data_IF_264362127367
#
_entry.id   IF_264362127367
#
_cell.length_a   1.000
_cell.length_b   1.000
_cell.length_c   1.000
_cell.angle_alpha   90.00
_cell.angle_beta   90.00
_cell.angle_gamma   90.00
#
_symmetry.space_group_name_H-M   'P 1'
#
loop_
_entity.id
_entity.type
_entity.pdbx_description
1 polymer ?
#
# COMPACT_ATOMS: atom_id res chain seq x y z
N UNK A 1 10.13 -65.77 -31.89
CA UNK A 1 9.23 -64.44 -31.98
C UNK A 1 8.48 -63.54 -31.18
N UNK A 2 10.15 -62.60 -31.22
CA UNK A 2 10.67 -61.50 -30.07
C UNK A 2 9.25 -60.59 -29.80
N UNK A 3 8.66 -60.60 -28.77
CA UNK A 3 7.78 -59.18 -28.43
C UNK A 3 8.56 -58.62 -27.65
N UNK A 4 9.18 -57.38 -27.70
CA UNK A 4 9.88 -56.28 -26.88
C UNK A 4 8.45 -55.66 -26.14
N UNK A 5 9.05 -55.43 -24.66
CA UNK A 5 8.32 -54.70 -24.19
C UNK A 5 9.13 -53.26 -24.12
N UNK A 6 8.11 -52.45 -24.64
CA UNK A 6 8.92 -50.83 -24.58
C UNK A 6 8.42 -50.46 -22.70
N UNK A 7 9.60 -50.31 -22.13
CA UNK A 7 8.61 -49.24 -20.75
C UNK A 7 9.25 -47.55 -21.77
N UNK A 8 7.68 -47.00 -21.47
CA UNK A 8 7.99 -45.43 -21.74
C UNK A 8 8.17 -44.29 -20.53
N UNK A 9 9.84 -44.28 -20.80
CA UNK A 9 10.08 -43.07 -19.83
C UNK A 9 9.40 -42.18 -19.27
N UNK A 10 8.86 -41.90 -18.41
CA UNK A 10 7.96 -40.74 -18.31
C UNK A 10 9.39 -39.42 -17.95
N UNK A 11 9.37 -38.09 -18.81
CA UNK A 11 10.63 -37.33 -18.42
C UNK A 11 10.40 -36.48 -17.22
N UNK A 12 11.02 -36.62 -16.44
CA UNK A 12 11.61 -35.91 -15.44
C UNK A 12 11.89 -34.66 -15.61
N UNK A 13 10.94 -33.91 -16.16
CA UNK A 13 11.12 -32.06 -16.28
C UNK A 13 10.47 -31.20 -16.73
N UNK A 14 9.13 -31.28 -15.67
CA UNK A 14 8.82 -30.02 -15.32
C UNK A 14 8.86 -29.62 -13.56
N UNK A 15 10.71 -29.00 -13.48
CA UNK A 15 10.43 -28.18 -11.95
C UNK A 15 9.68 -26.99 -12.87
N UNK A 16 8.69 -26.91 -12.24
CA UNK A 16 7.78 -25.51 -12.73
C UNK A 16 8.63 -24.91 -11.08
N UNK A 17 9.18 -23.94 -11.68
CA UNK A 17 9.68 -22.92 -10.82
C UNK A 17 8.80 -22.25 -10.41
N UNK A 18 8.46 -22.68 -9.21
CA UNK A 18 7.33 -21.11 -8.45
C UNK A 18 8.65 -20.75 -8.40
N UNK A 19 8.49 -19.52 -9.44
CA UNK A 19 8.81 -17.68 -9.16
C UNK A 19 8.10 -17.60 -8.22
N UNK A 20 8.56 -16.75 -7.04
CA UNK A 20 7.87 -16.74 -6.26
C UNK A 20 6.72 -15.46 -6.57
N UNK A 21 5.69 -15.89 -6.44
CA UNK A 21 4.05 -15.57 -7.31
C UNK A 21 4.02 -13.83 -6.72
N UNK A 22 4.27 -13.64 -8.38
CA UNK A 22 4.21 -11.91 -8.03
C UNK A 22 2.96 -12.04 -7.67
N UNK A 23 3.02 -11.27 -6.81
CA UNK A 23 1.25 -11.47 -5.98
C UNK A 23 0.54 -10.42 -7.06
N UNK A 24 -0.42 -10.83 -7.79
CA UNK A 24 -1.49 -9.97 -8.01
C UNK A 24 -2.08 -9.20 -7.47
N UNK A 25 -2.35 -7.80 -7.76
CA UNK A 25 -3.26 -7.14 -6.33
C UNK A 25 -4.57 -7.84 -6.14
N UNK A 26 -5.24 -8.92 -7.54
CA UNK A 26 -6.15 -10.00 -7.21
C UNK A 26 -6.00 -10.92 -5.83
N UNK A 27 -5.08 -11.39 -5.50
CA UNK A 27 -4.29 -11.99 -4.94
C UNK A 27 -3.83 -11.80 -3.20
N UNK A 28 -3.52 -10.57 -3.55
CA UNK A 28 -3.31 -9.71 -2.44
C UNK A 28 -5.32 -9.48 -1.69
N UNK A 29 -6.10 -9.26 -2.24
CA UNK A 29 -7.33 -8.82 -2.07
C UNK A 29 -8.01 -10.32 -1.60
N UNK A 30 -7.83 -11.50 -2.30
CA UNK A 30 -8.45 -12.61 -2.07
C UNK A 30 -7.84 -13.45 -0.68
N UNK A 31 -6.63 -12.90 -0.22
CA UNK A 31 -5.60 -13.38 0.99
C UNK A 31 -6.51 -12.54 2.02
N UNK A 32 -6.44 -11.08 2.22
CA UNK A 32 -7.08 -10.47 2.57
C UNK A 32 -8.84 -10.34 3.02
N UNK A 33 -9.43 -11.46 2.41
CA UNK A 33 -10.74 -11.54 2.74
C UNK A 33 -11.91 -11.25 1.82
N UNK A 34 -11.66 -10.16 0.63
CA UNK A 34 -12.23 -10.04 -0.49
C UNK A 34 -12.69 -10.76 -0.94
N UNK A 35 -14.62 -10.84 -1.53
CA UNK A 35 -15.08 -11.77 -2.27
C UNK A 35 -14.16 -12.20 -3.55
N UNK A 36 -14.51 -13.38 -4.07
CA UNK A 36 -13.96 -13.14 -5.46
C UNK A 36 -14.64 -12.72 -6.56
N UNK A 37 -15.69 -12.16 -6.73
CA UNK A 37 -16.02 -11.05 -7.00
C UNK A 37 -16.04 -9.53 -6.81
N UNK A 38 -15.40 -9.33 -6.03
CA UNK A 38 -15.18 -8.08 -5.79
C UNK A 38 -14.07 -7.96 -6.31
N UNK A 39 -13.21 -9.19 -5.75
CA UNK A 39 -11.66 -8.86 -5.97
C UNK A 39 -11.23 -9.05 -7.71
N UNK A 40 -12.05 -9.88 -8.41
CA UNK A 40 -12.54 -10.06 -10.01
C UNK A 40 -11.99 -8.71 -10.89
N UNK A 41 -13.82 -7.87 -9.86
CA UNK A 41 -13.46 -6.82 -10.73
C UNK A 41 -12.86 -5.33 -10.19
N UNK A 42 -12.57 -5.08 -9.19
CA UNK A 42 -11.94 -3.95 -8.46
C UNK A 42 -10.25 -4.28 -8.26
N UNK A 43 -9.89 -5.50 -8.25
CA UNK A 43 -8.16 -5.38 -7.32
C UNK A 43 -7.70 -5.60 -8.82
N UNK A 44 -7.63 -5.24 -9.54
CA UNK A 44 -6.94 -4.86 -10.94
C UNK A 44 -6.73 -3.53 -11.67
N UNK A 45 -5.87 -2.58 -11.26
CA UNK A 45 -6.11 -1.29 -11.47
C UNK A 45 -5.98 -0.91 -13.47
N UNK A 46 -5.52 -2.45 -13.71
CA UNK A 46 -5.46 -2.50 -15.44
C UNK A 46 -6.95 -2.43 -16.28
N UNK A 47 -7.97 -3.15 -15.53
CA UNK A 47 -9.44 -3.38 -15.76
C UNK A 47 -10.50 -2.64 -15.16
N UNK A 48 -10.73 -1.45 -14.46
CA UNK A 48 -11.48 -0.92 -13.92
C UNK A 48 -13.03 -0.95 -14.03
N UNK A 49 -13.81 -1.09 -13.62
CA UNK A 49 -15.73 -1.39 -13.97
C UNK A 49 -15.69 -0.29 -14.61
N UNK A 50 -16.45 -0.89 -15.28
CA UNK A 50 -17.32 0.55 -16.23
C UNK A 50 -18.29 0.80 -15.78
N UNK A 51 -19.09 2.02 -16.31
CA UNK A 51 -19.72 2.75 -15.33
C UNK A 51 -21.30 2.02 -14.79
N UNK A 52 -22.08 0.96 -15.71
CA UNK A 52 -23.04 0.43 -15.61
C UNK A 52 -22.46 -0.71 -14.07
N UNK A 53 -21.50 -1.13 -14.19
CA UNK A 53 -20.97 -2.37 -13.49
C UNK A 53 -20.61 -1.77 -12.10
N UNK A 54 -20.34 -0.81 -11.77
CA UNK A 54 -20.06 0.26 -10.57
C UNK A 54 -21.32 0.03 -9.64
N UNK A 55 -22.32 0.23 -10.46
CA UNK A 55 -23.93 0.46 -9.77
C UNK A 55 -24.12 -0.93 -8.85
N UNK A 56 -23.80 -1.98 -9.81
CA UNK A 56 -24.21 -3.72 -9.57
C UNK A 56 -23.04 -3.90 -8.31
N UNK A 57 -21.43 -3.62 -8.79
CA UNK A 57 -20.56 -3.81 -7.38
C UNK A 57 -20.68 -3.84 -6.14
N UNK A 58 -21.05 -2.41 -5.93
CA UNK A 58 -21.77 -1.75 -4.67
C UNK A 58 -23.03 -1.78 -3.96
N UNK A 59 -23.87 -2.68 -5.16
CA UNK A 59 -25.21 -2.87 -4.03
C UNK A 59 -25.59 -3.45 -3.29
N UNK A 60 -26.61 -4.38 -2.40
CA UNK A 60 -26.46 -5.13 -1.83
C UNK A 60 -26.26 -6.84 -1.83
N UNK A 61 -26.13 -7.03 -3.04
CA UNK A 61 -25.86 -8.19 -3.24
C UNK A 61 -24.13 -8.59 -3.12
N UNK A 62 -23.76 -7.68 -3.97
CA UNK A 62 -22.10 -7.78 -4.21
C UNK A 62 -21.69 -7.05 -3.48
N UNK A 63 -22.11 -6.39 -2.56
CA UNK A 63 -21.34 -5.42 -1.25
C UNK A 63 -20.09 -5.25 -1.04
N UNK A 64 -19.22 -4.72 -2.46
CA UNK A 64 -17.93 -4.98 -2.38
C UNK A 64 -17.34 -3.23 -1.38
N UNK A 65 -18.36 -2.60 -1.47
CA UNK A 65 -18.09 -1.50 -0.65
C UNK A 65 -17.34 -2.21 1.00
N UNK A 66 -17.74 -2.92 1.43
CA UNK A 66 -17.64 -3.86 2.75
C UNK A 66 -16.11 -3.93 2.77
N UNK A 67 -15.09 -4.45 1.50
CA UNK A 67 -14.03 -4.69 1.10
C UNK A 67 -13.38 -3.43 0.50
N UNK A 68 -13.79 -2.14 0.87
CA UNK A 68 -13.00 -1.30 0.29
C UNK A 68 -11.55 -0.98 0.99
N UNK A 69 -11.52 -0.92 2.47
CA UNK A 69 -10.32 -1.25 2.73
C UNK A 69 -9.50 -1.80 2.12
N UNK A 70 -9.49 -3.32 2.47
CA UNK A 70 -8.53 -4.28 1.74
C UNK A 70 -7.95 -4.49 0.15
N UNK A 71 -9.22 -3.74 -0.51
CA UNK A 71 -9.04 -3.38 -1.52
C UNK A 71 -7.98 -2.54 -1.96
N UNK A 72 -8.05 -1.28 -1.13
CA UNK A 72 -7.21 -0.28 -1.33
C UNK A 72 -6.00 -0.22 -1.01
N UNK A 73 -5.83 -0.72 0.13
CA UNK A 73 -4.46 -1.57 0.43
C UNK A 73 -3.69 -2.27 -0.38
N UNK A 74 -4.61 -3.16 -0.74
CA UNK A 74 -3.72 -4.41 -2.10
C UNK A 74 -3.29 -3.14 -3.26
N UNK A 75 -4.72 -2.33 -3.38
CA UNK A 75 -3.83 -1.45 -5.19
C UNK A 75 -2.91 -0.53 -4.86
N UNK A 76 -3.14 -0.43 -3.59
CA UNK A 76 -1.46 0.94 -3.11
C UNK A 76 -0.61 0.57 -3.60
N UNK A 77 -0.84 -1.02 -2.77
CA UNK A 77 0.58 -1.60 -2.66
C UNK A 77 2.39 -0.64 -1.29
N UNK A 78 1.73 0.17 -0.46
CA UNK A 78 2.41 0.71 0.63
C UNK A 78 2.71 2.17 -0.39
N UNK A 79 1.89 2.66 -1.71
CA UNK A 79 1.93 4.18 -1.56
C UNK A 79 1.05 4.97 -1.60
N UNK A 80 1.27 5.59 -1.14
CA UNK A 80 0.51 7.04 -1.03
C UNK A 80 -0.06 7.74 -3.02
N UNK A 81 -0.49 7.72 -2.99
CA UNK A 81 -0.98 8.06 -4.66
C UNK A 81 -2.16 9.50 -4.59
N UNK A 82 -2.98 10.06 -3.26
CA UNK A 82 -3.48 11.11 -3.14
C UNK A 82 -3.29 12.37 -3.71
N UNK A 83 -1.86 12.75 -3.82
CA UNK A 83 -1.65 14.21 -4.33
C UNK A 83 -2.25 13.63 -6.02
N UNK A 84 -1.34 12.79 -6.75
CA UNK A 84 -2.13 12.52 -8.13
C UNK A 84 -3.63 12.69 -8.24
N UNK A 85 -4.22 11.77 -7.41
CA UNK A 85 -5.78 11.58 -7.57
C UNK A 85 -6.71 12.87 -7.08
N UNK A 86 -6.33 13.64 -6.38
CA UNK A 86 -6.56 15.21 -6.09
C UNK A 86 -5.94 16.23 -7.90
N UNK A 87 -5.28 15.82 -8.13
CA UNK A 87 -5.11 16.68 -9.77
C UNK A 87 -5.56 16.08 -10.35
N UNK A 88 -5.86 15.06 -10.38
CA UNK A 88 -6.48 14.42 -11.94
C UNK A 88 -8.16 14.22 -11.73
N UNK A 89 -8.74 14.47 -10.31
CA UNK A 89 -9.84 13.96 -10.21
C UNK A 89 -10.90 14.97 -11.29
N UNK A 90 -12.11 14.14 -11.98
CA UNK A 90 -12.62 14.24 -12.85
C UNK A 90 -13.68 15.68 -11.76
N UNK A 91 -13.76 15.40 -10.41
CA UNK A 91 -14.57 16.31 -10.07
C UNK A 91 -13.76 16.71 -8.70
N UNK A 92 -12.77 17.36 -8.51
CA UNK A 92 -11.84 17.27 -6.68
C UNK A 92 -12.89 17.85 -5.93
N UNK A 93 -14.29 17.77 -5.66
CA UNK A 93 -15.30 18.05 -4.48
C UNK A 93 -15.69 17.25 -4.07
N UNK A 94 -15.68 15.92 -4.85
CA UNK A 94 -16.64 14.64 -5.03
C UNK A 94 -15.46 13.47 -4.45
N UNK A 95 -14.79 13.88 -2.51
CA UNK A 95 -13.82 13.78 -2.36
C UNK A 95 -13.76 12.55 -1.50
N UNK A 96 -14.91 11.46 -0.97
CA UNK A 96 -15.42 10.55 -0.06
C UNK A 96 -14.61 9.48 -0.64
N UNK A 97 -14.16 9.29 -1.91
CA UNK A 97 -13.24 8.08 -2.34
C UNK A 97 -11.79 8.02 -2.13
N UNK A 98 -11.45 9.20 -1.92
CA UNK A 98 -10.17 9.42 -1.99
C UNK A 98 -9.33 8.57 -1.47
N UNK A 99 -9.41 8.14 -0.43
CA UNK A 99 -9.04 7.06 0.68
C UNK A 99 -8.44 5.75 -0.46
N UNK A 100 -9.04 5.62 -1.44
CA UNK A 100 -8.49 4.74 -2.66
C UNK A 100 -7.25 4.69 -2.72
N UNK A 101 -6.55 5.78 -3.02
CA UNK A 101 -5.58 6.67 -3.47
C UNK A 101 -4.39 6.58 -2.49
N UNK A 102 -4.61 6.40 -1.53
CA UNK A 102 -3.60 5.84 0.11
C UNK A 102 -3.73 4.94 0.30
N UNK A 103 -4.80 3.90 0.26
CA UNK A 103 -4.84 2.53 1.03
C UNK A 103 -5.74 2.96 2.21
N UNK A 104 -6.36 4.22 2.23
CA UNK A 104 -6.87 4.38 3.79
C UNK A 104 -8.35 5.54 3.94
N UNK A 105 -9.22 4.01 3.04
CA UNK A 105 -10.31 4.77 3.20
C UNK A 105 -11.38 4.78 4.30
N UNK A 106 -12.05 6.21 4.50
CA UNK A 106 -12.60 6.33 5.53
C UNK A 106 -14.46 5.43 5.24
N UNK A 107 -14.76 4.38 5.73
CA UNK A 107 -16.33 4.16 5.39
C UNK A 107 -17.15 4.93 6.10
N UNK A 108 -17.12 5.77 6.86
CA UNK A 108 -17.73 6.72 7.72
C UNK A 108 -18.49 8.11 6.76
N UNK A 109 -18.42 7.76 5.72
CA UNK A 109 -18.67 8.77 4.37
C UNK A 109 -20.48 8.09 4.32
N UNK A 110 -21.02 9.42 4.15
CA UNK A 110 -22.42 8.80 3.39
C UNK A 110 -22.06 7.41 1.92
N UNK A 111 -22.98 6.43 2.20
CA UNK A 111 -23.02 5.58 1.01
C UNK A 111 -23.46 6.51 -0.73
N UNK A 112 -24.01 7.21 -0.10
CA UNK A 112 -24.38 8.29 -1.51
C UNK A 112 -23.30 9.30 -2.33
N UNK A 113 -22.36 10.32 -0.94
CA UNK A 113 -21.62 10.28 -1.53
C UNK A 113 -20.00 9.61 -1.98
N UNK A 114 -19.76 8.61 -1.58
CA UNK A 114 -19.29 7.63 -1.49
C UNK A 114 -19.35 7.26 -3.06
N UNK A 115 -20.99 6.58 -3.83
CA UNK A 115 -21.24 6.55 -5.06
C UNK A 115 -21.05 7.51 -5.89
N UNK A 116 -21.02 8.69 -5.56
CA UNK A 116 -21.04 10.00 -6.56
C UNK A 116 -19.59 10.02 -6.45
N UNK A 117 -18.61 9.59 -5.51
CA UNK A 117 -16.91 9.87 -6.23
C UNK A 117 -16.72 8.67 -6.61
N UNK A 118 -17.38 7.19 -6.67
CA UNK A 118 -16.72 6.25 -7.41
C UNK A 118 -17.13 6.04 -8.67
N UNK A 119 -18.45 6.91 -9.14
CA UNK A 119 -18.95 6.72 -10.36
C UNK A 119 -18.11 7.71 -11.29
N UNK A 120 -17.61 9.66 -10.55
CA UNK A 120 -16.79 10.44 -11.52
C UNK A 120 -15.64 9.80 -11.25
N UNK A 121 -14.55 9.30 -10.35
CA UNK A 121 -13.51 9.87 -9.66
C UNK A 121 -12.89 8.15 -9.97
N UNK A 122 -13.21 7.00 -9.81
CA UNK A 122 -12.51 5.84 -10.20
C UNK A 122 -11.85 5.43 -10.74
N UNK A 123 -12.32 6.21 -12.44
CA UNK A 123 -10.99 5.74 -13.91
C UNK A 123 -10.13 6.69 -13.23
N UNK A 124 -9.89 8.22 -12.99
CA UNK A 124 -8.47 8.96 -12.57
C UNK A 124 -7.61 7.99 -11.55
N UNK A 125 -8.44 7.94 -10.64
CA UNK A 125 -8.08 6.72 -9.40
C UNK A 125 -6.75 6.07 -9.91
N UNK A 126 -7.64 5.05 -10.80
CA UNK A 126 -6.64 3.80 -10.95
C UNK A 126 -5.69 4.04 -11.55
N UNK A 127 -5.82 5.13 -12.84
CA UNK A 127 -4.46 5.85 -13.74
C UNK A 127 -3.44 6.02 -12.64
N UNK A 128 -3.82 6.82 -11.37
CA UNK A 128 -3.08 7.06 -10.38
C UNK A 128 -2.37 5.89 -9.80
N UNK A 129 -2.74 5.17 -9.44
CA UNK A 129 -2.32 4.29 -8.81
C UNK A 129 -0.86 3.50 -9.79
N UNK A 130 -1.68 3.12 -11.20
CA UNK A 130 -0.86 2.40 -12.52
C UNK A 130 0.41 3.56 -12.61
N UNK A 131 0.49 5.38 -12.26
CA UNK A 131 1.32 5.90 -12.53
C UNK A 131 2.11 5.64 -11.28
N UNK A 132 1.89 5.43 -9.89
CA UNK A 132 2.48 5.17 -9.06
C UNK A 132 3.77 4.01 -8.64
N UNK A 133 3.27 3.09 -9.16
CA UNK A 133 3.60 1.93 -9.57
C UNK A 133 4.99 1.68 -10.04
N UNK A 134 5.09 3.14 -10.76
CA UNK A 134 5.99 2.94 -11.77
C UNK A 134 7.19 4.36 -11.31
N UNK A 135 6.41 5.23 -10.60
CA UNK A 135 6.85 6.75 -10.32
C UNK A 135 7.03 6.72 -8.77
N UNK A 136 6.76 5.85 -8.13
CA UNK A 136 6.60 6.36 -6.30
C UNK A 136 7.19 4.50 -5.70
N UNK A 137 8.27 5.16 -4.45
CA UNK A 137 8.74 3.86 -3.74
C UNK A 137 7.62 3.12 -2.77
N UNK A 138 8.10 1.99 -2.73
CA UNK A 138 7.46 1.19 -1.46
C UNK A 138 7.61 1.68 -0.26
N UNK A 139 7.17 1.68 1.08
CA UNK A 139 7.20 1.72 2.39
C UNK A 139 9.26 1.10 2.84
N UNK A 140 9.77 2.35 3.01
CA UNK A 140 10.80 1.47 3.99
C UNK A 140 10.51 -0.24 4.74
N UNK A 141 11.44 -0.76 4.56
CA UNK A 141 11.17 -2.03 5.59
C UNK A 141 12.40 -2.53 6.30
N UNK A 142 11.61 -3.41 7.32
CA UNK A 142 12.89 -4.17 8.46
C UNK A 142 13.31 -2.64 9.44
N UNK A 143 12.31 -2.10 10.36
CA UNK A 143 12.72 -0.69 10.93
C UNK A 143 13.20 -1.62 12.16
N UNK A 144 14.18 -0.85 13.12
CA UNK A 144 14.50 -1.65 14.49
C UNK A 144 15.11 -0.25 14.45
N UNK A 145 15.61 -0.45 16.35
CA UNK A 145 16.04 0.11 16.87
C UNK A 145 17.33 -0.49 17.77
N UNK A 146 18.69 0.11 17.62
CA UNK A 146 19.64 -0.47 17.98
C UNK A 146 20.29 0.63 18.92
N UNK A 147 20.31 0.79 20.12
CA UNK A 147 21.37 1.61 21.19
C UNK A 147 20.91 2.80 20.70
N UNK A 148 19.60 3.54 20.47
CA UNK A 148 19.34 4.87 20.37
C UNK A 148 19.60 5.06 18.62
N UNK A 149 19.88 4.74 17.88
CA UNK A 149 19.87 4.60 16.45
C UNK A 149 18.80 3.94 15.72
N UNK A 150 17.84 4.58 15.14
CA UNK A 150 16.98 3.78 14.11
C UNK A 150 17.45 3.66 12.79
N UNK A 151 17.44 2.34 12.21
CA UNK A 151 17.53 2.01 11.21
C UNK A 151 16.43 1.31 10.67
N UNK A 152 16.76 1.06 8.91
CA UNK A 152 15.86 0.62 8.43
C UNK A 152 16.09 0.09 6.37
N UNK A 153 15.54 -0.77 6.68
CA UNK A 153 16.00 -1.06 4.59
C UNK A 153 15.40 -0.38 3.91
N UNK A 154 15.73 -0.56 2.79
CA UNK A 154 15.53 0.56 1.58
C UNK A 154 13.84 -0.46 0.97
N UNK A 155 13.25 0.22 0.35
CA UNK A 155 12.20 -0.22 -0.15
C UNK A 155 12.38 -1.13 -1.24
N UNK A 156 11.72 -1.85 -1.03
CA UNK A 156 11.37 -3.38 -1.73
C UNK A 156 11.05 -3.18 -2.84
N UNK A 157 10.44 -1.82 -3.72
CA UNK A 157 9.87 -1.80 -4.67
C UNK A 157 10.44 -0.37 -5.09
N UNK A 158 11.07 -0.10 -6.49
CA UNK A 158 11.18 1.52 -6.32
C UNK A 158 12.38 2.63 -5.71
N UNK A 159 13.62 1.44 -4.94
CA UNK A 159 13.83 1.77 -4.19
C UNK A 159 15.16 3.17 -4.78
N UNK A 160 15.52 2.94 -5.86
CA UNK A 160 16.38 3.53 -6.54
C UNK A 160 15.51 5.00 -7.04
N UNK A 161 14.20 5.21 -6.77
CA UNK A 161 13.20 6.19 -7.03
C UNK A 161 13.49 7.30 -5.58
N UNK A 162 13.97 6.79 -4.52
CA UNK A 162 14.22 7.54 -3.00
C UNK A 162 15.31 8.92 -3.68
N UNK A 163 14.45 10.22 -3.39
CA UNK A 163 15.31 11.18 -3.00
C UNK A 163 15.85 11.28 -1.55
N UNK A 164 14.43 11.06 -0.67
CA UNK A 164 14.92 11.83 0.80
C UNK A 164 13.95 10.61 1.12
N UNK A 165 14.01 10.76 3.12
CA UNK A 165 13.22 9.23 3.79
C UNK A 165 13.26 10.65 4.65
N UNK A 166 11.56 10.86 5.50
CA UNK A 166 11.01 11.30 6.58
C UNK A 166 10.99 10.48 7.05
N UNK A 167 11.35 10.91 8.36
CA UNK A 167 11.46 10.22 9.89
C UNK A 167 10.33 11.01 10.93
N UNK A 168 9.38 10.43 11.43
CA UNK A 168 8.07 10.70 12.37
C UNK A 168 7.92 10.42 13.44
N UNK A 169 8.67 10.76 14.38
CA UNK A 169 8.60 10.78 16.00
C UNK A 169 7.92 10.98 16.78
N UNK A 170 6.95 10.78 17.58
CA UNK A 170 5.77 11.02 18.31
C UNK A 170 5.71 10.65 19.42
N UNK A 171 5.40 11.36 20.10
CA UNK A 171 5.97 11.28 22.16
C UNK A 171 4.31 11.10 22.62
N UNK A 172 4.00 10.08 22.61
CA UNK A 172 2.58 9.42 23.31
C UNK A 172 2.50 9.40 24.88
N UNK A 173 3.11 10.02 25.73
CA UNK A 173 3.28 9.83 27.16
C UNK A 173 2.48 11.52 27.37
N UNK A 174 2.01 12.57 26.38
CA UNK A 174 1.40 13.28 26.82
C UNK A 174 -0.17 13.63 26.63
N UNK A 175 -0.71 14.07 27.18
CA UNK A 175 -2.35 14.49 26.51
C UNK A 175 -2.60 14.90 25.48
N UNK A 176 -1.33 15.47 24.79
CA UNK A 176 -1.41 15.91 23.43
C UNK A 176 0.42 15.44 22.74
N UNK A 177 -0.49 14.27 21.70
CA UNK A 177 1.02 13.75 21.00
C UNK A 177 1.47 15.44 20.29
N UNK A 178 3.03 15.01 20.17
CA UNK A 178 3.82 15.95 19.77
C UNK A 178 4.33 15.00 18.76
N UNK A 179 4.28 15.59 17.37
CA UNK A 179 5.41 14.63 16.26
C UNK A 179 6.64 15.33 15.69
N UNK A 180 7.54 14.97 15.53
CA UNK A 180 8.41 15.46 15.12
C UNK A 180 9.01 14.51 14.00
N UNK A 181 9.45 16.02 12.97
CA UNK A 181 9.90 15.71 11.71
C UNK A 181 11.36 15.49 11.53
N UNK A 182 11.98 14.89 10.72
CA UNK A 182 13.12 14.67 10.69
C UNK A 182 13.49 13.86 9.50
N UNK A 183 14.39 14.68 8.13
CA UNK A 183 14.77 13.73 7.32
C UNK A 183 16.15 13.74 6.88
N UNK A 184 16.63 12.81 5.84
CA UNK A 184 17.84 12.42 5.53
C UNK A 184 17.84 11.63 3.79
N UNK A 185 18.94 11.83 3.62
CA UNK A 185 19.13 11.50 2.08
C UNK A 185 18.69 10.35 1.79
N UNK A 186 18.34 9.95 0.48
CA UNK A 186 18.33 8.73 0.52
C UNK A 186 19.49 7.68 0.13
N UNK A 187 20.90 7.88 0.26
CA UNK A 187 22.25 7.26 0.94
C UNK A 187 22.32 6.53 2.16
N UNK A 188 21.40 7.85 2.93
CA UNK A 188 21.20 7.01 4.63
C UNK A 188 20.25 6.50 5.11
N UNK A 189 20.07 5.11 5.75
CA UNK A 189 19.02 4.34 6.22
C UNK A 189 19.18 4.18 7.35
N UNK A 190 19.50 5.13 8.19
CA UNK A 190 19.77 5.41 9.95
C UNK A 190 19.86 6.95 9.98
N UNK A 191 19.24 6.97 11.37
CA UNK A 191 19.06 7.96 11.92
C UNK A 191 19.12 8.13 13.40
N UNK A 192 19.90 8.57 13.87
CA UNK A 192 20.41 8.87 15.41
C UNK A 192 18.95 9.72 16.26
N UNK A 193 18.62 8.56 17.56
CA UNK A 193 17.52 9.40 17.82
C UNK A 193 18.02 9.87 19.24
N UNK A 194 18.27 11.50 18.96
CA UNK A 194 18.54 12.48 20.22
C UNK A 194 17.47 13.04 20.45
N UNK A 195 17.25 13.55 21.78
CA UNK A 195 17.03 14.61 22.48
C UNK A 195 15.29 14.22 22.80
N UNK A 196 15.38 12.61 22.67
CA UNK A 196 14.49 12.10 23.95
C UNK A 196 14.13 12.39 25.24
N UNK A 197 12.99 12.42 25.77
CA UNK A 197 12.45 12.61 27.74
C UNK A 197 13.02 11.28 27.55
N UNK A 198 13.67 11.05 28.94
CA UNK A 198 13.62 10.16 30.15
C UNK A 198 12.10 9.99 30.40
N UNK A 199 11.58 8.29 30.56
CA UNK A 199 10.63 7.95 31.09
C UNK A 199 8.95 8.51 30.02
N UNK A 200 9.43 8.88 28.98
CA UNK A 200 8.46 9.11 27.48
C UNK A 200 8.19 7.60 26.50
N UNK A 201 7.31 7.44 26.08
CA UNK A 201 6.81 6.35 24.98
C UNK A 201 6.34 7.09 23.79
N UNK A 202 7.58 6.55 23.02
CA UNK A 202 7.69 7.40 21.39
C UNK A 202 7.19 6.11 20.13
N UNK A 203 6.69 6.65 19.39
CA UNK A 203 6.14 5.86 18.41
C UNK A 203 6.96 6.56 17.07
N UNK A 204 7.47 5.58 15.84
CA UNK A 204 8.42 6.03 14.93
C UNK A 204 8.18 5.11 13.68
N UNK A 205 7.85 5.77 12.70
CA UNK A 205 7.97 5.26 11.53
C UNK A 205 8.80 5.80 10.46
N UNK A 206 8.92 5.77 9.13
CA UNK A 206 9.67 6.23 8.17
C UNK A 206 8.80 6.52 6.68
N UNK A 207 9.15 7.26 6.34
CA UNK A 207 8.58 7.17 4.90
C UNK A 207 9.39 7.94 3.74
N UNK A 208 9.40 7.10 2.51
CA UNK A 208 10.61 7.43 1.82
C UNK A 208 9.42 7.99 0.91
N UNK A 209 10.09 9.20 -0.04
CA UNK A 209 9.66 10.20 -1.19
C UNK A 209 10.23 10.27 -2.14
N UNK A 210 9.87 10.21 -3.53
CA UNK A 210 10.22 10.69 -4.49
C UNK A 210 9.98 11.86 -5.49
N UNK A 211 10.61 12.34 -6.66
CA UNK A 211 10.06 13.68 -7.05
C UNK A 211 8.51 13.62 -7.55
N UNK A 212 7.71 12.14 -7.60
CA UNK A 212 6.60 12.17 -8.22
C UNK A 212 5.49 11.88 -6.94
N UNK A 213 5.94 11.53 -5.23
CA UNK A 213 4.83 11.30 -4.38
C UNK A 213 5.83 10.57 -3.27
N UNK A 214 5.03 10.07 -2.45
CA UNK A 214 5.69 9.25 -1.35
C UNK A 214 4.83 8.05 -0.96
N UNK A 215 5.89 6.86 -0.24
CA UNK A 215 5.34 5.71 0.45
C UNK A 215 3.95 6.20 1.25
N UNK A 216 3.35 5.10 1.74
CA UNK A 216 2.63 5.00 2.80
C UNK A 216 4.12 5.04 4.21
N UNK A 217 3.62 4.91 5.41
CA UNK A 217 3.89 4.47 6.90
C UNK A 217 4.86 2.89 6.98
N UNK A 218 6.45 3.01 6.98
CA UNK A 218 6.49 1.73 7.13
C UNK A 218 5.77 1.38 8.36
N UNK A 219 6.03 -0.06 8.94
CA UNK A 219 6.03 -0.45 10.42
C UNK A 219 6.26 0.35 11.13
N UNK A 220 5.59 0.87 12.18
CA UNK A 220 5.71 1.62 13.78
C UNK A 220 5.92 1.17 14.66
N UNK A 221 7.48 1.07 15.20
CA UNK A 221 8.39 0.61 16.20
C UNK A 221 7.52 1.58 17.65
N UNK A 222 7.05 0.95 18.53
CA UNK A 222 7.23 1.99 19.75
C UNK A 222 7.88 1.59 20.64
N UNK A 223 8.63 2.82 21.42
CA UNK A 223 9.39 2.72 22.14
C UNK A 223 9.60 3.31 23.74
N UNK A 224 9.48 2.63 25.08
CA UNK A 224 9.44 2.87 26.43
C UNK A 224 10.70 3.70 26.86
N UNK A 225 10.45 4.52 27.46
CA UNK A 225 11.62 5.19 28.49
C UNK A 225 12.67 4.44 28.92
N UNK A 226 13.97 3.70 28.36
CA UNK A 226 15.27 3.93 29.00
C UNK A 226 16.00 3.65 28.09
N UNK A 227 16.80 5.27 27.18
CA UNK A 227 18.27 5.21 26.63
C UNK A 227 18.99 5.30 27.92
#
# INVERSE_FOLDING_TARGET
>A
MLIRTIFKAFPWSLLVLISPISCSRQACCLRNGVSEECAQNLCDPHRPPGDVARYSLFDGRHNCSSHLTEISQCLTDGRDNLQCCEQNAKDPEERSCFGLCSGEISLFEPFRDLMSCLALNLPPIYDCILKGYKTIPSPPIKLKIESGMLRWDRPKNNSHLVTLYKIYISDNSRSRTVELIRETTSANTRFNLTNLRLGSHYSVYVIAESLSGRSQASEQLNMGGLL
#
